data_IF_252435987283
#
_entry.id   IF_252435987283
#
_cell.length_a   1.000
_cell.length_b   1.000
_cell.length_c   1.000
_cell.angle_alpha   90.00
_cell.angle_beta   90.00
_cell.angle_gamma   90.00
#
_symmetry.space_group_name_H-M   'P 1'
#
loop_
_entity.id
_entity.type
_entity.pdbx_description
1 polymer ?
#
# COMPACT_ATOMS: atom_id res chain seq x y z
N UNK A 1 -47.31 -69.43 21.35
CA UNK A 1 -46.59 -68.18 22.17
C UNK A 1 -46.61 -67.86 21.29
N UNK A 2 -47.26 -66.67 20.56
CA UNK A 2 -46.76 -64.66 19.98
C UNK A 2 -45.02 -65.21 19.05
N UNK A 3 -45.63 -64.76 17.39
CA UNK A 3 -45.10 -63.34 16.77
C UNK A 3 -43.80 -63.37 16.14
N UNK A 4 -44.03 -63.54 14.82
CA UNK A 4 -44.08 -62.32 13.54
C UNK A 4 -43.48 -61.25 13.68
N UNK A 5 -43.00 -60.74 12.42
CA UNK A 5 -42.81 -59.32 11.92
C UNK A 5 -41.09 -58.86 12.49
N UNK A 6 -40.36 -58.62 11.10
CA UNK A 6 -39.15 -57.31 11.15
C UNK A 6 -39.57 -55.94 11.05
N UNK A 7 -37.72 -55.89 11.07
CA UNK A 7 -37.55 -54.15 10.98
C UNK A 7 -36.57 -53.98 10.50
N UNK A 8 -35.47 -53.81 9.50
CA UNK A 8 -35.85 -52.20 8.84
C UNK A 8 -34.12 -51.78 9.31
N UNK A 9 -33.87 -51.80 7.88
CA UNK A 9 -32.75 -50.76 7.63
C UNK A 9 -33.38 -49.05 8.37
N UNK A 10 -31.94 -48.52 8.91
CA UNK A 10 -31.98 -47.50 9.12
C UNK A 10 -30.30 -46.75 9.13
N UNK A 11 -30.34 -46.65 7.49
CA UNK A 11 -29.07 -45.62 7.16
C UNK A 11 -29.30 -44.13 7.76
N UNK A 12 -28.58 -43.58 8.81
CA UNK A 12 -28.76 -42.32 9.35
C UNK A 12 -27.75 -41.17 8.16
N UNK A 13 -28.71 -41.05 7.16
CA UNK A 13 -27.59 -40.01 6.42
C UNK A 13 -28.10 -38.62 6.92
N UNK A 14 -26.94 -38.07 7.90
CA UNK A 14 -27.04 -36.76 8.28
C UNK A 14 -26.94 -36.14 7.03
N UNK A 15 -28.11 -35.41 6.36
CA UNK A 15 -27.70 -34.42 5.36
C UNK A 15 -28.30 -33.31 6.55
N UNK A 16 -26.34 -32.63 6.44
CA UNK A 16 -25.59 -31.62 6.87
C UNK A 16 -26.30 -30.56 5.85
N UNK A 17 -26.82 -29.41 5.70
CA UNK A 17 -27.23 -28.54 4.87
C UNK A 17 -25.53 -28.19 4.54
N UNK A 18 -24.97 -28.34 3.68
CA UNK A 18 -23.92 -27.54 2.75
C UNK A 18 -24.39 -26.58 2.10
N UNK A 19 -25.13 -25.14 2.65
CA UNK A 19 -25.42 -24.23 2.14
C UNK A 19 -24.22 -23.01 3.05
N UNK A 20 -23.27 -22.98 2.68
CA UNK A 20 -22.23 -22.20 3.00
C UNK A 20 -22.16 -21.91 1.12
N UNK A 21 -23.34 -21.03 0.80
CA UNK A 21 -23.58 -19.96 -0.41
C UNK A 21 -22.16 -18.82 0.47
N UNK A 22 -20.71 -19.19 -0.07
CA UNK A 22 -19.94 -17.99 -0.20
C UNK A 22 -20.69 -16.57 -0.71
N UNK A 23 -20.64 -15.57 -0.17
CA UNK A 23 -20.80 -14.35 -0.49
C UNK A 23 -20.35 -14.03 -2.02
N UNK A 24 -20.46 -14.02 -3.20
CA UNK A 24 -20.68 -13.92 -4.23
C UNK A 24 -19.56 -12.26 -4.38
N UNK A 25 -18.47 -12.10 -4.63
CA UNK A 25 -18.07 -10.92 -5.23
C UNK A 25 -18.73 -9.53 -5.40
N UNK A 26 -18.62 -8.70 -4.62
CA UNK A 26 -19.50 -7.36 -5.61
C UNK A 26 -18.84 -7.51 -6.78
N UNK A 27 -20.10 -7.04 -7.76
CA UNK A 27 -19.34 -6.48 -9.40
C UNK A 27 -18.03 -5.60 -9.23
N UNK A 28 -18.54 -4.39 -8.63
CA UNK A 28 -17.83 -3.24 -8.19
C UNK A 28 -16.90 -3.59 -7.79
N UNK A 29 -16.18 -4.97 -6.74
CA UNK A 29 -15.28 -4.93 -6.72
C UNK A 29 -14.44 -5.90 -7.69
N UNK A 30 -15.01 -6.37 -8.30
CA UNK A 30 -14.25 -7.21 -9.58
C UNK A 30 -14.19 -5.84 -10.72
N UNK A 31 -14.75 -4.64 -10.70
CA UNK A 31 -14.53 -3.84 -11.58
C UNK A 31 -12.84 -2.74 -11.06
N UNK A 32 -13.18 -2.88 -9.26
CA UNK A 32 -12.30 -2.16 -8.91
C UNK A 32 -10.92 -2.87 -8.95
N UNK A 33 -10.73 -3.93 -9.00
CA UNK A 33 -9.84 -4.63 -9.36
C UNK A 33 -9.22 -5.17 -10.48
N UNK A 34 -9.94 -5.10 -11.66
CA UNK A 34 -9.47 -5.39 -13.21
C UNK A 34 -9.60 -3.86 -13.93
N UNK A 35 -9.61 -2.93 -12.78
CA UNK A 35 -9.92 -1.64 -13.57
C UNK A 35 -8.55 -1.38 -14.47
N UNK A 36 -8.38 -1.02 -15.90
CA UNK A 36 -7.63 -0.72 -16.69
C UNK A 36 -7.31 0.78 -16.73
N UNK A 37 -7.69 1.66 -16.16
CA UNK A 37 -8.21 3.12 -16.01
C UNK A 37 -8.46 3.18 -14.38
N UNK A 38 -8.07 4.80 -14.21
CA UNK A 38 -7.99 5.53 -12.97
C UNK A 38 -9.24 5.38 -12.77
N UNK A 39 -9.71 6.20 -13.93
CA UNK A 39 -11.29 6.68 -13.77
C UNK A 39 -12.59 5.41 -13.71
N UNK A 40 -12.03 4.65 -13.97
CA UNK A 40 -12.65 3.39 -14.08
C UNK A 40 -12.65 2.59 -12.15
N UNK A 41 -11.39 2.52 -12.04
CA UNK A 41 -11.12 1.85 -10.63
C UNK A 41 -12.11 3.49 -9.66
N UNK A 42 -12.01 4.76 -9.80
CA UNK A 42 -12.20 5.22 -8.77
C UNK A 42 -13.82 5.78 -8.82
N UNK A 43 -14.30 5.02 -9.65
CA UNK A 43 -16.09 4.87 -9.83
C UNK A 43 -16.56 3.79 -9.09
N UNK A 44 -15.55 2.08 -9.54
CA UNK A 44 -15.69 1.31 -9.14
C UNK A 44 -15.82 1.27 -7.45
N UNK A 45 -14.52 2.01 -6.89
CA UNK A 45 -14.31 2.45 -5.72
C UNK A 45 -15.14 2.82 -4.85
N UNK A 46 -15.68 4.36 -5.71
CA UNK A 46 -17.21 4.90 -5.14
C UNK A 46 -18.49 4.55 -4.84
N UNK A 47 -18.22 3.39 -5.55
CA UNK A 47 -19.80 2.35 -5.70
C UNK A 47 -19.89 1.69 -4.60
N UNK A 48 -18.30 0.97 -4.32
CA UNK A 48 -17.98 -0.03 -2.78
C UNK A 48 -17.96 0.85 -1.70
N UNK A 49 -17.84 2.32 -1.52
CA UNK A 49 -17.64 2.85 -0.32
C UNK A 49 -19.18 3.31 -0.28
N UNK A 50 -20.11 4.02 -0.91
CA UNK A 50 -21.58 3.79 -1.15
C UNK A 50 -22.41 3.23 -0.58
N UNK A 51 -21.93 1.50 -1.15
CA UNK A 51 -22.58 0.15 0.02
C UNK A 51 -22.29 -0.09 1.47
N UNK A 52 -20.50 0.53 1.34
CA UNK A 52 -20.18 0.02 2.65
C UNK A 52 -20.60 -0.39 3.90
N UNK A 53 -21.63 0.55 4.16
CA UNK A 53 -22.51 0.53 5.49
C UNK A 53 -23.74 -0.30 5.18
N UNK A 54 -23.90 -1.06 4.76
CA UNK A 54 -24.86 -2.68 4.23
C UNK A 54 -24.01 -3.57 4.01
N UNK A 55 -23.04 -3.60 3.28
CA UNK A 55 -22.23 -4.70 2.62
C UNK A 55 -20.72 -5.10 2.89
N UNK A 56 -20.66 -5.80 4.36
CA UNK A 56 -19.42 -6.43 4.50
C UNK A 56 -18.40 -6.54 3.18
N UNK A 57 -18.59 -6.88 2.07
CA UNK A 57 -17.84 -7.73 1.47
C UNK A 57 -17.31 -6.35 0.38
N UNK A 58 -18.32 -5.18 0.06
CA UNK A 58 -18.62 -3.83 -0.02
C UNK A 58 -17.43 -2.81 0.85
N UNK A 59 -17.29 -3.18 1.52
CA UNK A 59 -16.41 -2.44 2.96
C UNK A 59 -15.02 -3.37 2.78
N UNK A 60 -14.71 -4.33 3.15
CA UNK A 60 -13.78 -5.07 2.49
C UNK A 60 -12.91 -4.49 0.98
N UNK A 61 -13.57 -4.68 0.02
CA UNK A 61 -13.27 -4.67 -1.40
C UNK A 61 -12.64 -2.88 -0.91
N UNK A 62 -13.66 -1.80 -0.54
CA UNK A 62 -13.42 -0.72 -0.15
C UNK A 62 -12.39 -0.03 0.56
N UNK A 63 -12.00 -0.38 1.37
CA UNK A 63 -10.72 -0.55 2.78
C UNK A 63 -9.62 -0.80 1.74
N UNK A 64 -9.57 -2.13 1.34
CA UNK A 64 -8.52 -2.27 0.14
C UNK A 64 -7.87 -1.54 -0.95
N UNK A 65 -9.25 -1.25 -1.45
CA UNK A 65 -8.77 0.34 -2.73
C UNK A 65 -8.51 1.21 -2.23
N UNK A 66 -9.25 1.97 -0.94
CA UNK A 66 -8.54 3.20 -0.45
C UNK A 66 -7.24 2.69 0.32
N UNK A 67 -6.63 2.38 0.13
CA UNK A 67 -5.11 1.39 0.59
C UNK A 67 -4.21 1.48 -0.71
N UNK A 68 -4.51 1.21 -1.47
CA UNK A 68 -3.86 0.73 -2.75
C UNK A 68 -3.77 2.30 -3.29
N UNK A 69 -5.04 3.14 -3.26
CA UNK A 69 -5.20 4.88 -3.92
C UNK A 69 -4.13 5.35 -2.76
N UNK A 70 -3.95 4.85 -1.47
CA UNK A 70 -2.24 5.71 -0.55
C UNK A 70 -1.53 5.60 -1.43
N UNK A 71 -0.97 4.33 -1.46
CA UNK A 71 0.51 3.96 -1.97
C UNK A 71 0.16 5.06 -3.50
N UNK A 72 -0.72 4.65 -4.68
CA UNK A 72 -0.70 5.86 -5.47
C UNK A 72 -0.24 6.98 -5.11
N UNK A 73 -1.10 8.10 -3.84
CA UNK A 73 -0.22 9.04 -3.85
C UNK A 73 0.85 9.27 -3.81
N UNK A 74 0.97 8.53 -2.80
CA UNK A 74 2.39 8.54 -2.34
C UNK A 74 3.69 8.04 -3.66
N UNK A 75 3.37 7.24 -4.35
CA UNK A 75 4.00 6.82 -5.71
C UNK A 75 3.89 8.25 -6.63
N UNK A 76 2.93 8.59 -6.61
CA UNK A 76 3.30 10.16 -7.80
C UNK A 76 3.73 10.72 -7.48
N UNK A 77 3.48 11.61 -5.92
CA UNK A 77 4.08 12.22 -5.27
C UNK A 77 5.32 11.93 -5.68
N UNK A 78 5.96 11.00 -5.31
CA UNK A 78 7.50 10.93 -5.24
C UNK A 78 8.19 11.01 -7.12
N UNK A 79 7.20 10.37 -7.90
CA UNK A 79 7.18 10.76 -9.21
C UNK A 79 7.54 11.82 -9.88
N UNK A 80 6.42 12.88 -9.76
CA UNK A 80 6.10 14.17 -9.91
C UNK A 80 7.35 15.07 -10.01
N UNK A 81 8.23 14.38 -8.40
CA UNK A 81 9.42 14.88 -8.03
C UNK A 81 10.64 14.67 -8.34
N UNK A 82 11.00 13.58 -9.65
CA UNK A 82 11.83 13.05 -9.89
C UNK A 82 12.62 12.18 -8.58
N UNK A 83 11.89 11.65 -8.07
CA UNK A 83 12.53 10.12 -6.48
C UNK A 83 13.34 9.44 -7.54
N UNK A 84 14.62 9.27 -6.80
CA UNK A 84 15.38 8.19 -7.17
C UNK A 84 15.80 7.40 -6.17
N UNK A 85 14.85 5.80 -6.14
CA UNK A 85 15.10 4.64 -4.89
C UNK A 85 16.60 4.53 -4.85
N UNK A 86 16.96 4.64 -3.60
CA UNK A 86 18.71 3.94 -3.13
C UNK A 86 18.39 2.70 -3.03
N UNK A 87 18.78 1.81 -3.67
CA UNK A 87 19.03 0.68 -3.48
C UNK A 87 19.28 -0.20 -2.75
N UNK A 88 20.38 0.87 -1.85
CA UNK A 88 21.33 0.34 -0.45
C UNK A 88 20.74 0.80 0.59
N UNK A 89 19.70 1.13 0.92
CA UNK A 89 19.41 1.68 1.89
C UNK A 89 17.74 1.91 1.93
N UNK A 90 17.04 1.22 3.36
CA UNK A 90 15.82 0.57 3.38
C UNK A 90 14.33 1.51 4.44
N UNK A 91 14.32 2.90 3.42
CA UNK A 91 12.93 3.53 4.41
C UNK A 91 11.38 2.83 3.85
N UNK A 92 11.36 2.53 5.07
CA UNK A 92 9.46 1.67 4.44
C UNK A 92 8.63 2.46 3.14
N UNK A 93 8.54 4.08 3.68
CA UNK A 93 7.90 4.45 2.55
C UNK A 93 8.60 5.23 1.17
N UNK A 94 9.83 4.21 1.22
CA UNK A 94 10.55 5.03 0.02
C UNK A 94 10.89 4.05 -0.87
N UNK A 95 10.08 2.83 -0.88
CA UNK A 95 10.34 1.55 -1.98
C UNK A 95 9.55 1.38 -2.76
N UNK A 96 8.75 2.48 -3.43
CA UNK A 96 7.81 1.69 -4.37
C UNK A 96 8.49 1.85 -5.61
N UNK A 97 8.47 1.12 -6.59
CA UNK A 97 9.55 0.59 -8.21
C UNK A 97 8.71 2.14 -8.92
N UNK A 98 8.93 2.96 -7.86
CA UNK A 98 8.73 4.51 -8.93
C UNK A 98 9.26 4.64 -10.28
N UNK A 99 8.29 4.85 -11.64
CA UNK A 99 9.18 4.72 -13.11
C UNK A 99 9.78 6.43 -13.04
N UNK A 100 10.44 6.19 -13.62
CA UNK A 100 11.39 7.58 -13.68
C UNK A 100 10.65 9.17 -14.90
N UNK A 101 10.81 9.77 -13.80
CA UNK A 101 10.32 10.72 -14.69
C UNK A 101 11.19 12.07 -15.45
N UNK A 102 10.94 12.44 -16.71
CA UNK A 102 12.04 13.11 -17.55
C UNK A 102 11.76 14.76 -17.32
N UNK A 103 11.11 14.93 -16.78
CA UNK A 103 10.65 16.38 -16.38
C UNK A 103 10.60 16.72 -14.86
N UNK A 104 11.57 16.36 -13.74
CA UNK A 104 10.99 16.53 -12.56
C UNK A 104 10.39 18.05 -11.88
N UNK A 105 9.49 18.18 -11.43
CA UNK A 105 8.84 19.34 -10.73
C UNK A 105 9.62 19.46 -9.52
N UNK A 106 9.84 21.12 -9.27
CA UNK A 106 10.60 21.90 -8.01
C UNK A 106 9.52 21.28 -7.01
N UNK A 107 9.95 20.42 -5.96
CA UNK A 107 9.88 20.31 -4.62
C UNK A 107 10.41 21.11 -3.47
N UNK A 108 9.12 21.36 -2.47
CA UNK A 108 9.59 21.95 -1.51
C UNK A 108 9.25 21.25 -0.07
N UNK A 109 9.64 21.88 0.72
CA UNK A 109 9.39 21.02 2.25
C UNK A 109 8.07 20.82 2.56
N UNK A 110 7.02 21.95 2.63
CA UNK A 110 5.53 21.69 2.43
C UNK A 110 5.16 21.32 1.41
N UNK A 111 5.24 20.91 -0.04
CA UNK A 111 5.27 19.79 -0.85
C UNK A 111 5.06 18.59 -0.71
N UNK A 112 6.29 18.36 0.11
CA UNK A 112 6.94 17.06 0.44
C UNK A 112 5.76 16.58 1.86
N UNK A 113 5.69 17.37 2.49
CA UNK A 113 5.07 17.31 3.95
C UNK A 113 3.11 17.16 3.31
N UNK A 114 2.63 17.83 2.64
CA UNK A 114 1.69 17.42 1.47
C UNK A 114 1.34 16.11 1.39
N UNK A 115 2.18 15.50 0.73
CA UNK A 115 2.05 14.45 0.09
C UNK A 115 1.89 13.11 0.99
N UNK A 116 2.88 13.37 2.17
CA UNK A 116 2.71 12.17 3.69
C UNK A 116 1.29 12.45 3.94
N UNK A 117 0.71 13.82 4.08
CA UNK A 117 -0.57 13.93 4.50
C UNK A 117 -1.81 12.93 3.90
N UNK A 118 -1.84 13.50 2.67
CA UNK A 118 -2.55 13.12 1.87
C UNK A 118 -2.54 11.38 1.80
N UNK A 119 -1.01 10.48 1.61
CA UNK A 119 -1.06 9.36 2.31
C UNK A 119 -1.65 9.21 3.57
N UNK A 120 -1.08 9.47 4.34
CA UNK A 120 -1.57 9.35 5.80
C UNK A 120 -3.24 9.23 5.67
N UNK A 121 -3.83 10.14 5.30
CA UNK A 121 -5.68 10.70 5.23
C UNK A 121 -6.07 9.46 4.23
N UNK A 122 -5.39 8.99 3.51
CA UNK A 122 -5.84 7.87 2.58
C UNK A 122 -6.06 6.72 3.17
N UNK A 123 -4.82 6.41 3.94
CA UNK A 123 -4.65 5.02 4.75
C UNK A 123 -5.38 5.28 6.03
N UNK A 124 -5.58 5.85 6.83
CA UNK A 124 -6.88 6.41 7.83
C UNK A 124 -8.38 6.01 7.32
N UNK A 125 -9.03 6.84 6.28
CA UNK A 125 -9.76 5.89 5.43
C UNK A 125 -9.78 4.72 5.56
N UNK A 126 -9.00 3.98 4.39
CA UNK A 126 -8.79 2.54 4.20
C UNK A 126 -9.04 1.86 5.55
N UNK A 127 -7.95 2.09 6.65
CA UNK A 127 -8.15 1.73 8.30
C UNK A 127 -9.46 1.60 8.82
N UNK A 128 -10.33 2.66 8.64
CA UNK A 128 -11.70 2.77 9.58
C UNK A 128 -12.29 1.98 8.39
N UNK A 129 -12.69 1.87 7.21
CA UNK A 129 -13.32 1.35 6.27
C UNK A 129 -13.40 -0.34 6.68
N UNK A 130 -11.75 -0.86 6.80
CA UNK A 130 -11.98 -2.14 7.12
C UNK A 130 -12.38 -2.48 8.85
N UNK A 131 -12.31 -1.52 9.73
CA UNK A 131 -12.74 -1.45 11.06
C UNK A 131 -14.34 -1.54 10.67
N UNK A 132 -14.98 -1.23 10.04
CA UNK A 132 -16.18 -1.32 9.42
C UNK A 132 -17.10 -2.57 9.49
N UNK A 133 -16.16 -3.75 8.82
CA UNK A 133 -16.48 -4.75 8.44
C UNK A 133 -16.37 -5.91 10.04
N UNK A 134 -17.49 -6.11 10.23
CA UNK A 134 -17.89 -7.29 11.26
C UNK A 134 -16.97 -8.48 11.15
N UNK A 135 -16.67 -8.40 12.49
CA UNK A 135 -15.99 -9.59 13.09
C UNK A 135 -16.48 -11.04 12.63
N UNK A 136 -17.60 -11.64 12.49
CA UNK A 136 -17.99 -12.82 11.65
C UNK A 136 -18.94 -12.52 10.17
N UNK A 137 -18.10 -11.45 9.86
CA UNK A 137 -18.27 -11.43 7.95
C UNK A 137 -17.58 -12.67 7.46
N UNK A 138 -18.79 -13.36 6.70
CA UNK A 138 -17.92 -14.14 5.55
C UNK A 138 -17.46 -13.39 4.40
N UNK A 139 -15.96 -12.74 4.16
CA UNK A 139 -15.57 -12.76 3.10
C UNK A 139 -14.80 -13.91 2.11
N UNK A 140 -15.08 -13.30 1.47
CA UNK A 140 -14.19 -14.42 0.03
C UNK A 140 -13.43 -13.59 -1.16
N UNK A 141 -12.89 -12.68 -1.46
CA UNK A 141 -12.42 -11.78 -2.41
C UNK A 141 -11.26 -12.50 -3.51
N UNK A 142 -11.68 -12.88 -4.82
CA UNK A 142 -10.72 -13.87 -5.74
C UNK A 142 -10.13 -12.61 -6.44
N UNK A 143 -9.08 -12.37 -6.06
CA UNK A 143 -7.93 -11.13 -6.75
C UNK A 143 -6.70 -11.91 -7.60
N UNK A 144 -6.91 -11.55 -8.75
CA UNK A 144 -5.83 -11.44 -9.69
C UNK A 144 -4.46 -10.75 -9.17
N UNK A 145 -3.56 -10.59 -8.83
CA UNK A 145 -2.22 -10.15 -8.69
C UNK A 145 -2.10 -9.32 -9.83
N UNK A 146 -2.39 -10.12 -11.26
CA UNK A 146 -1.76 -9.64 -12.34
C UNK A 146 -3.09 -8.36 -13.08
N UNK A 147 -4.02 -8.52 -12.49
CA UNK A 147 -4.73 -7.44 -12.76
C UNK A 147 -4.90 -6.36 -12.10
N UNK A 148 -4.49 -6.35 -10.51
CA UNK A 148 -4.69 -5.84 -9.70
C UNK A 148 -3.53 -4.52 -9.62
N UNK A 149 -3.52 -2.99 -9.48
CA UNK A 149 -2.60 -2.26 -9.78
C UNK A 149 -2.55 -1.15 -9.60
N UNK A 150 -1.72 -0.16 -9.27
CA UNK A 150 -2.25 1.00 -8.90
C UNK A 150 -1.22 2.40 -10.44
N UNK A 151 -1.69 3.43 -10.71
CA UNK A 151 -1.09 4.20 -11.99
C UNK A 151 0.09 5.08 -11.22
N UNK A 152 1.47 4.05 -11.40
CA UNK A 152 3.09 4.65 -11.10
C UNK A 152 3.27 5.96 -11.91
N UNK A 153 2.44 5.74 -12.95
CA UNK A 153 3.38 6.70 -13.96
C UNK A 153 2.44 8.04 -14.04
N UNK A 154 1.10 8.38 -13.48
CA UNK A 154 0.31 9.01 -13.63
C UNK A 154 0.15 9.21 -14.88
N UNK A 155 -0.37 8.31 -15.89
CA UNK A 155 -1.29 8.56 -17.15
C UNK A 155 -2.93 8.12 -17.21
N UNK A 156 -3.42 7.76 -16.50
CA UNK A 156 -4.76 7.68 -16.54
C UNK A 156 -4.85 6.37 -16.49
N UNK A 157 -3.85 5.49 -16.95
CA UNK A 157 -4.13 4.13 -17.32
C UNK A 157 -3.54 3.13 -15.97
N UNK A 158 -4.10 2.15 -16.20
CA UNK A 158 -3.16 0.97 -15.20
C UNK A 158 -2.77 0.01 -15.89
N UNK A 159 -1.67 -0.39 -16.03
CA UNK A 159 -1.12 -0.80 -17.39
C UNK A 159 -0.23 -2.24 -16.40
N UNK A 160 -0.19 -3.13 -17.53
CA UNK A 160 0.87 -4.88 -17.05
C UNK A 160 1.86 -4.42 -15.92
N UNK A 161 2.52 -3.61 -16.11
CA UNK A 161 3.75 -3.74 -15.56
C UNK A 161 3.69 -2.67 -14.22
N UNK A 162 2.32 -2.06 -14.16
CA UNK A 162 1.98 -1.33 -13.15
C UNK A 162 1.01 -2.50 -11.89
N UNK A 163 1.04 -3.28 -12.37
CA UNK A 163 0.09 -4.59 -11.40
C UNK A 163 1.55 -4.84 -10.22
N UNK A 164 0.42 -5.25 -9.55
CA UNK A 164 0.68 -5.80 -7.62
C UNK A 164 1.75 -7.04 -8.18
N UNK A 165 1.72 -8.21 -8.99
CA UNK A 165 2.53 -8.84 -9.22
C UNK A 165 3.51 -8.32 -10.07
N UNK A 166 3.75 -7.67 -11.04
CA UNK A 166 5.02 -6.91 -11.26
C UNK A 166 5.92 -5.72 -10.18
N UNK A 167 4.95 -5.14 -9.41
CA UNK A 167 5.55 -4.47 -8.55
C UNK A 167 6.32 -5.56 -6.93
N UNK A 168 5.59 -6.77 -7.12
CA UNK A 168 6.29 -7.66 -6.17
C UNK A 168 7.66 -8.18 -6.97
N UNK A 169 7.75 -8.27 -8.05
CA UNK A 169 9.04 -9.20 -8.96
C UNK A 169 9.80 -7.87 -8.90
N UNK A 170 9.52 -6.80 -8.86
CA UNK A 170 10.59 -5.56 -8.59
C UNK A 170 11.01 -5.48 -7.50
N UNK A 171 10.28 -5.54 -6.80
CA UNK A 171 10.83 -5.33 -5.03
C UNK A 171 11.71 -6.99 -4.76
N UNK A 172 11.70 -7.62 -5.23
CA UNK A 172 12.35 -9.13 -4.61
C UNK A 172 13.93 -9.02 -5.03
N UNK A 173 14.62 -8.32 -6.01
CA UNK A 173 15.57 -8.63 -6.43
C UNK A 173 16.24 -9.29 -6.98
N UNK A 174 16.00 -10.63 -7.50
CA UNK A 174 15.89 -11.62 -7.79
C UNK A 174 14.41 -12.11 -9.02
N UNK A 175 14.86 -11.59 -10.09
CA UNK A 175 13.46 -11.88 -10.89
C UNK A 175 12.86 -12.53 -11.31
N UNK A 176 11.68 -12.80 -11.01
CA UNK A 176 10.55 -13.78 -11.46
C UNK A 176 10.61 -14.44 -12.86
N UNK A 177 11.77 -14.81 -12.99
CA UNK A 177 12.26 -15.57 -14.71
C UNK A 177 11.05 -15.56 -15.58
N UNK A 178 10.44 -14.85 -16.47
CA UNK A 178 9.34 -14.94 -17.61
C UNK A 178 9.86 -16.20 -18.43
N UNK A 179 9.81 -16.78 -18.20
CA UNK A 179 10.93 -18.08 -19.08
C UNK A 179 9.75 -19.72 -18.30
N UNK A 180 8.85 -18.90 -17.80
CA UNK A 180 8.22 -20.49 -17.02
C UNK A 180 6.73 -19.48 -17.20
N UNK A 181 5.50 -20.82 -17.69
CA UNK A 181 4.28 -19.84 -18.01
C UNK A 181 3.99 -19.23 -16.09
N UNK A 182 3.62 -18.08 -16.32
CA UNK A 182 4.15 -17.70 -14.99
C UNK A 182 2.44 -18.18 -14.16
N UNK A 183 3.00 -18.04 -12.85
CA UNK A 183 2.18 -18.90 -12.30
C UNK A 183 0.75 -17.90 -11.72
N UNK A 184 -0.30 -18.59 -12.12
CA UNK A 184 -1.82 -18.26 -12.01
C UNK A 184 -1.36 -17.19 -10.58
N UNK A 185 -1.75 -15.95 -10.64
CA UNK A 185 -1.18 -15.63 -9.23
C UNK A 185 -2.87 -14.61 -8.64
N UNK A 186 -3.95 -15.75 -8.88
CA UNK A 186 -4.86 -15.44 -8.38
C UNK A 186 -5.45 -15.89 -6.73
N UNK A 187 -5.69 -15.68 -6.15
CA UNK A 187 -5.84 -15.61 -4.47
C UNK A 187 -7.00 -15.09 -3.88
N UNK A 188 -7.57 -16.55 -2.82
CA UNK A 188 -8.82 -15.51 -2.25
C UNK A 188 -8.21 -14.65 -1.14
N UNK A 189 -8.78 -13.86 -0.89
CA UNK A 189 -8.94 -13.42 0.39
C UNK A 189 -9.81 -13.28 1.18
N UNK A 190 -9.78 -13.50 2.26
CA UNK A 190 -10.62 -13.49 3.69
C UNK A 190 -10.69 -12.17 4.56
N UNK A 191 -11.59 -13.06 5.90
CA UNK A 191 -11.53 -11.48 7.04
C UNK A 191 -10.00 -11.36 7.57
N UNK A 192 -9.31 -12.22 7.96
CA UNK A 192 -8.00 -12.26 7.88
C UNK A 192 -6.90 -11.53 7.33
N UNK A 193 -6.74 -11.91 6.26
CA UNK A 193 -5.97 -11.03 5.05
C UNK A 193 -5.99 -9.03 5.23
N UNK A 194 -7.90 -9.09 5.83
CA UNK A 194 -8.21 -7.56 5.72
C UNK A 194 -7.59 -7.00 7.17
N UNK A 195 -7.64 -7.98 8.28
CA UNK A 195 -7.05 -7.55 9.48
C UNK A 195 -5.42 -7.51 9.62
N UNK A 196 -4.91 -8.33 8.84
CA UNK A 196 -3.16 -7.65 8.15
C UNK A 196 -3.13 -6.53 7.28
N UNK A 197 -3.86 -6.37 6.21
CA UNK A 197 -4.13 -5.40 5.32
C UNK A 197 -4.22 -3.68 6.64
N UNK A 198 -5.24 -3.63 7.44
CA UNK A 198 -5.44 -2.96 8.13
C UNK A 198 -4.58 -2.86 8.98
N UNK A 199 -3.88 -3.79 9.88
CA UNK A 199 -2.96 -3.62 10.46
C UNK A 199 -1.51 -2.71 9.92
N UNK A 200 -1.36 -3.26 8.68
CA UNK A 200 0.02 -2.90 8.04
C UNK A 200 -0.52 -1.53 7.09
N UNK A 201 -1.85 -0.61 7.38
CA UNK A 201 -2.14 0.82 7.45
C UNK A 201 -2.29 1.33 8.34
N UNK A 202 -2.14 0.97 9.53
CA UNK A 202 -1.98 1.24 11.08
C UNK A 202 -0.11 1.91 11.04
N UNK A 203 0.61 0.58 10.63
CA UNK A 203 2.18 0.46 10.54
C UNK A 203 2.61 1.80 9.75
N UNK A 204 1.89 1.88 8.80
CA UNK A 204 1.99 3.06 7.56
C UNK A 204 2.06 4.27 7.84
N UNK A 205 0.77 4.35 8.66
CA UNK A 205 0.14 5.85 9.34
C UNK A 205 1.10 6.26 10.28
N UNK A 206 1.77 4.92 11.40
CA UNK A 206 2.63 5.39 12.04
C UNK A 206 3.86 6.30 11.96
N UNK A 207 4.14 5.85 10.61
CA UNK A 207 5.58 5.95 9.96
C UNK A 207 5.54 7.53 9.65
N UNK A 208 4.48 7.95 8.84
CA UNK A 208 3.89 8.98 8.12
C UNK A 208 3.67 10.22 9.35
N UNK A 209 3.17 9.82 10.41
CA UNK A 209 2.65 10.54 11.51
C UNK A 209 3.71 11.08 12.20
N UNK A 210 4.91 10.07 12.27
CA UNK A 210 6.20 10.49 12.72
C UNK A 210 7.01 11.44 12.22
N UNK A 211 7.21 11.20 10.75
CA UNK A 211 7.43 12.03 9.52
C UNK A 211 7.00 13.31 10.01
N UNK A 212 6.01 13.99 10.26
CA UNK A 212 5.10 14.70 10.10
C UNK A 212 5.23 15.17 11.54
N UNK A 213 4.72 14.39 12.79
CA UNK A 213 4.92 15.08 14.20
C UNK A 213 6.20 16.13 14.54
N UNK A 214 7.20 15.82 13.46
CA UNK A 214 8.71 16.57 13.28
C UNK A 214 8.81 17.66 12.74
N UNK A 215 9.75 18.97 12.69
CA UNK A 215 10.31 19.77 11.90
C UNK A 215 11.66 19.23 11.22
N UNK A 216 11.51 18.21 10.15
CA UNK A 216 12.88 17.90 9.17
C UNK A 216 13.43 18.91 8.27
N UNK A 217 13.13 20.33 8.34
CA UNK A 217 13.21 20.82 7.08
C UNK A 217 14.33 21.15 6.79
N UNK A 218 15.56 21.22 7.82
CA UNK A 218 16.73 21.33 7.74
C UNK A 218 17.52 19.75 6.84
N UNK A 219 17.02 19.22 7.69
CA UNK A 219 17.42 17.46 6.71
C UNK A 219 16.76 17.48 5.21
N UNK A 220 15.81 17.77 4.99
CA UNK A 220 15.70 18.12 3.50
C UNK A 220 15.90 19.05 2.62
N UNK A 221 16.57 20.46 3.37
CA UNK A 221 17.23 21.12 2.88
C UNK A 221 18.54 20.53 2.49
N UNK A 222 19.17 20.21 3.58
CA UNK A 222 20.65 19.56 3.74
C UNK A 222 20.89 18.88 2.57
N UNK A 223 19.61 17.63 2.80
CA UNK A 223 20.24 15.70 2.21
C UNK A 223 19.25 15.54 1.07
N UNK A 224 17.91 15.68 0.87
CA UNK A 224 17.28 15.31 0.85
C UNK A 224 16.99 15.58 -1.21
N UNK A 225 18.22 16.03 -1.69
CA UNK A 225 19.02 15.83 -2.85
C UNK A 225 19.58 14.45 -3.48
N UNK A 226 20.19 13.89 -2.62
CA UNK A 226 20.33 12.40 -2.57
C UNK A 226 18.88 11.48 -3.76
N UNK A 227 18.05 11.94 -2.84
CA UNK A 227 16.57 11.21 -2.54
C UNK A 227 15.78 11.62 -4.21
N UNK A 228 15.99 12.81 -4.26
CA UNK A 228 15.26 13.92 -5.52
C UNK A 228 16.33 15.09 -6.25
N UNK A 229 17.40 14.00 -6.88
CA UNK A 229 18.24 14.90 -7.23
C UNK A 229 17.97 15.98 -8.73
N UNK A 230 16.80 16.40 -8.88
CA UNK A 230 16.52 16.68 -9.97
C UNK A 230 14.95 17.95 -9.44
N UNK A 231 14.91 17.98 -8.40
CA UNK A 231 13.55 18.40 -7.90
C UNK A 231 13.98 19.97 -7.72
N UNK A 232 14.98 20.76 -7.96
CA UNK A 232 15.47 22.14 -7.78
C UNK A 232 15.88 22.42 -6.08
N UNK A 233 16.12 21.37 -5.47
CA UNK A 233 16.02 21.57 -3.81
C UNK A 233 17.36 22.96 -3.41
N UNK A 234 17.50 22.95 -2.10
CA UNK A 234 18.20 24.40 -2.23
C UNK A 234 19.73 24.23 -2.32
N UNK A 235 19.88 22.95 -2.08
CA UNK A 235 21.83 22.73 -2.11
C UNK A 235 22.04 21.83 -3.76
N UNK A 236 21.03 21.49 -4.59
CA UNK A 236 20.99 20.22 -5.37
C UNK A 236 22.40 21.11 -6.32
N UNK A 237 22.20 22.16 -6.91
CA UNK A 237 23.41 22.04 -7.96
C UNK A 237 24.58 22.45 -7.42
N UNK A 238 24.76 22.62 -6.24
CA UNK A 238 26.10 22.53 -5.55
C UNK A 238 26.97 20.94 -5.40
N UNK A 239 25.64 20.04 -4.93
CA UNK A 239 25.99 18.63 -4.48
C UNK A 239 25.72 17.73 -5.27
N UNK A 240 24.70 17.97 -6.28
CA UNK A 240 24.47 16.82 -7.13
C UNK A 240 25.40 17.06 -8.55
N UNK A 241 26.38 15.56 -8.68
CA UNK A 241 27.21 15.54 -10.08
C UNK A 241 26.33 15.87 -11.23
N UNK A 242 26.74 16.01 -12.24
CA UNK A 242 26.55 16.11 -14.31
C UNK A 242 25.71 14.93 -13.91
N UNK A 243 24.62 14.22 -14.38
CA UNK A 243 24.21 13.51 -15.07
C UNK A 243 24.90 12.31 -15.50
N UNK A 244 26.31 12.18 -15.93
CA UNK A 244 27.89 11.43 -16.42
C UNK A 244 27.61 10.20 -14.76
N UNK A 245 27.23 10.69 -13.53
CA UNK A 245 27.71 10.03 -12.11
C UNK A 245 27.18 9.46 -11.41
N UNK A 246 25.39 8.91 -11.78
CA UNK A 246 24.14 9.24 -10.94
C UNK A 246 24.00 7.50 -11.23
N UNK A 247 25.54 6.76 -10.27
CA UNK A 247 25.59 5.61 -9.47
C UNK A 247 24.31 5.44 -8.05
N UNK A 248 23.28 4.35 -8.87
CA UNK A 248 22.21 4.31 -7.91
C UNK A 248 22.12 4.13 -6.58
N UNK A 249 22.95 3.45 -6.03
CA UNK A 249 23.66 3.14 -4.91
C UNK A 249 23.87 4.21 -3.83
N UNK A 250 23.55 4.27 -2.63
CA UNK A 250 23.69 5.55 -1.51
C UNK A 250 25.25 5.39 -1.39
N UNK A 251 25.75 3.89 -0.97
CA UNK A 251 27.24 3.56 -1.07
C UNK A 251 27.87 3.38 -1.52
N UNK A 252 27.57 3.45 -3.09
CA UNK A 252 28.75 3.44 -3.74
C UNK A 252 28.80 4.84 -4.89
N UNK A 253 28.28 6.06 -4.69
CA UNK A 253 28.08 7.03 -4.84
C UNK A 253 28.81 8.38 -4.04
N UNK A 254 30.01 8.54 -4.36
CA UNK A 254 30.52 9.70 -3.24
C UNK A 254 29.61 10.86 -2.92
N UNK A 255 29.07 11.25 -3.19
CA UNK A 255 28.11 12.45 -3.07
C UNK A 255 26.97 11.91 -2.37
N UNK A 256 26.25 11.06 -3.16
CA UNK A 256 24.97 10.29 -1.94
C UNK A 256 25.50 10.32 -0.57
N UNK A 257 26.47 9.37 -0.09
CA UNK A 257 27.27 8.93 0.94
C UNK A 257 27.45 10.16 1.70
N UNK A 258 27.96 10.69 1.18
CA UNK A 258 28.47 12.48 2.44
C UNK A 258 26.30 13.13 2.31
N UNK A 259 26.20 13.06 1.35
CA UNK A 259 24.46 13.38 1.72
C UNK A 259 23.58 12.93 2.99
N UNK A 260 24.14 11.64 2.43
CA UNK A 260 23.49 10.52 3.60
C UNK A 260 24.25 10.85 5.26
N UNK A 261 25.48 10.59 5.38
CA UNK A 261 26.39 11.15 6.37
C UNK A 261 25.75 12.72 6.83
N UNK A 262 25.73 13.66 5.88
CA UNK A 262 24.45 15.11 6.59
C UNK A 262 23.20 14.69 6.92
N UNK A 263 22.76 13.60 6.24
CA UNK A 263 21.42 13.36 6.56
C UNK A 263 21.33 12.94 8.29
N UNK A 264 22.27 12.40 8.37
CA UNK A 264 22.27 11.53 10.11
C UNK A 264 22.52 12.41 10.97
N UNK A 265 23.07 13.49 10.65
CA UNK A 265 24.06 14.60 11.13
C UNK A 265 22.94 15.82 11.85
N UNK A 266 21.88 15.58 10.25
CA UNK A 266 20.92 16.48 11.04
C UNK A 266 19.57 16.30 11.55
N UNK A 267 19.77 14.94 12.35
CA UNK A 267 18.67 14.51 12.93
C UNK A 267 18.84 15.11 14.01
N UNK A 268 18.21 16.24 13.92
CA UNK A 268 17.62 17.26 15.47
C UNK A 268 16.76 17.65 15.16
N UNK A 269 15.55 16.69 14.96
CA UNK A 269 13.98 17.31 14.75
C UNK A 269 13.04 17.54 15.75
N UNK A 270 13.22 18.94 16.20
CA UNK A 270 12.11 19.41 17.00
C UNK A 270 10.59 18.78 16.73
N UNK A 271 10.05 18.92 17.76
CA UNK A 271 8.32 18.34 17.63
C UNK A 271 7.79 19.03 17.58
N UNK A 272 7.19 19.37 16.43
CA UNK A 272 6.07 20.23 15.82
C UNK A 272 4.83 20.46 16.14
N UNK A 273 4.31 18.85 15.91
CA UNK A 273 2.51 18.06 15.97
C UNK A 273 3.03 17.23 17.32
N UNK A 274 2.62 17.48 18.57
CA UNK A 274 3.03 16.55 19.39
C UNK A 274 1.70 15.73 19.06
N UNK A 275 0.62 16.06 18.87
CA UNK A 275 -0.67 15.06 18.98
C UNK A 275 -0.25 13.85 17.74
N UNK A 276 0.43 13.65 16.52
CA UNK A 276 0.92 13.09 15.58
C UNK A 276 2.19 11.86 16.35
N UNK A 277 3.22 12.28 16.91
CA UNK A 277 2.98 11.40 18.03
C UNK A 277 2.65 10.58 19.23
N UNK A 278 1.82 10.74 19.40
CA UNK A 278 0.21 10.48 20.23
C UNK A 278 -0.29 9.34 19.26
N UNK A 279 -0.55 9.68 18.36
CA UNK A 279 -1.38 9.11 17.32
C UNK A 279 -0.59 7.70 16.45
N UNK A 280 0.92 8.20 16.24
CA UNK A 280 2.17 7.04 15.66
C UNK A 280 1.86 5.76 16.58
N UNK A 281 2.68 6.25 18.20
CA UNK A 281 1.87 5.35 19.18
C UNK A 281 0.73 4.77 19.09
N UNK A 282 -0.37 5.30 18.60
CA UNK A 282 -1.35 4.68 18.63
C UNK A 282 -2.04 3.38 17.67
N UNK A 283 -1.58 4.32 16.89
CA UNK A 283 -1.56 2.95 15.29
C UNK A 283 -0.67 1.92 15.56
N UNK A 284 0.48 2.24 16.02
CA UNK A 284 1.31 1.16 16.51
C UNK A 284 0.69 -0.18 17.45
N UNK A 285 0.31 0.24 18.34
CA UNK A 285 -0.70 -0.98 19.25
C UNK A 285 -1.88 -1.47 18.59
N UNK A 286 -1.96 -0.64 17.86
CA UNK A 286 -3.50 -0.94 16.96
C UNK A 286 -3.26 -2.34 15.80
N UNK A 287 -1.90 -2.14 15.61
CA UNK A 287 -1.32 -2.55 14.49
C UNK A 287 -1.00 -4.11 15.29
N UNK A 288 -0.38 -4.23 16.53
CA UNK A 288 -0.30 -5.84 16.77
C UNK A 288 -1.37 -5.69 17.76
N UNK A 289 -2.96 -5.06 17.90
CA UNK A 289 -3.76 -6.01 18.66
C UNK A 289 -4.68 -6.58 17.00
N UNK A 290 -4.65 -6.07 15.77
CA UNK A 290 -4.73 -6.29 14.77
C UNK A 290 -4.29 -7.28 14.72
N UNK A 291 -3.10 -7.66 14.46
CA UNK A 291 -2.04 -8.88 14.21
C UNK A 291 -2.42 -9.90 15.14
N UNK A 292 -3.50 -9.53 16.56
CA UNK A 292 -3.44 -10.78 17.18
C UNK A 292 -4.92 -11.20 16.34
N UNK A 293 -5.93 -10.42 15.74
CA UNK A 293 -7.20 -10.82 15.30
C UNK A 293 -6.82 -11.73 14.24
N UNK A 294 -5.27 -11.75 13.34
CA UNK A 294 -5.41 -12.36 12.36
C UNK A 294 -4.68 -13.63 12.32
N UNK A 295 -4.26 -13.99 13.58
CA UNK A 295 -3.41 -15.35 14.44
C UNK A 295 -4.85 -16.59 14.83
#
# INVERSE_FOLDING_TARGET
MTRLAGLLTSAFILLLPLSSASAAMPEAATTLFEAKTVAARDTALSTLEAAAPKDPASAYAAGAGEFFTALEILATGQRRHGFESPQSFMLPLMRLPVPDNPNPEPLTYEQFRAILVGFRDRLEKSAATFASVPPDADIGMVIDLTHAGIDLNEDGTIAPDESMAAIIASLSRGGISSDAAAPTLTFRFDRADGYWLQGYAEFLMAQADFWLAHDFRSTFDGSFHMLFPRAKLPLQDILVPPAGDMGSSIFSSEWRIAAFISMVHLVNWPVIEPERRQAARRHLLEMIRLSREDW
#
